data_IF_309702759837
#
_entry.id   IF_309702759837
#
_cell.length_a   1.000
_cell.length_b   1.000
_cell.length_c   1.000
_cell.angle_alpha   90.00
_cell.angle_beta   90.00
_cell.angle_gamma   90.00
#
_symmetry.space_group_name_H-M   'P 1'
#
loop_
_entity.id
_entity.type
_entity.pdbx_description
1 polymer ?
#
# COMPACT_ATOMS: atom_id res chain seq x y z
N UNK A 1 55.92 49.66 14.40
CA UNK A 1 55.94 49.99 13.05
C UNK A 1 56.28 49.04 11.94
N UNK A 2 55.19 48.25 11.21
CA UNK A 2 55.47 47.89 9.86
C UNK A 2 53.86 48.16 9.01
N UNK A 3 53.06 48.77 8.34
CA UNK A 3 52.25 49.05 7.91
C UNK A 3 52.06 48.25 7.06
N UNK A 4 50.86 47.65 6.15
CA UNK A 4 50.31 47.46 5.16
C UNK A 4 50.75 46.32 4.26
N UNK A 5 48.96 45.64 3.40
CA UNK A 5 48.82 45.45 2.41
C UNK A 5 47.89 45.05 1.93
N UNK A 6 46.30 44.76 2.21
CA UNK A 6 45.50 45.31 1.07
C UNK A 6 45.34 43.58 0.15
N UNK A 7 44.07 43.70 0.17
CA UNK A 7 43.13 42.67 -1.33
C UNK A 7 43.62 40.93 -1.07
N UNK A 8 42.67 40.62 -0.90
CA UNK A 8 41.42 40.72 -2.32
C UNK A 8 40.13 39.45 -1.86
N UNK A 9 38.81 40.24 -1.66
CA UNK A 9 37.41 39.09 -1.33
C UNK A 9 37.76 38.33 -2.53
N UNK A 10 38.00 37.00 -3.13
CA UNK A 10 37.23 36.09 -3.88
C UNK A 10 35.89 35.50 -3.34
N UNK A 11 34.78 36.45 -3.35
CA UNK A 11 33.86 35.18 -3.86
C UNK A 11 33.64 34.47 -4.91
N UNK A 12 34.07 33.12 -4.46
CA UNK A 12 33.67 32.06 -5.68
C UNK A 12 32.67 31.48 -4.88
N UNK A 13 31.38 31.17 -5.38
CA UNK A 13 30.02 30.73 -5.78
C UNK A 13 30.58 29.39 -5.86
N UNK A 14 30.42 28.05 -5.71
CA UNK A 14 30.47 26.59 -6.03
C UNK A 14 29.08 26.21 -5.54
N UNK A 15 28.83 26.13 -6.49
CA UNK A 15 27.35 25.21 -6.32
C UNK A 15 27.14 24.22 -5.30
N UNK A 16 26.09 24.33 -4.38
CA UNK A 16 25.56 23.01 -3.50
C UNK A 16 24.73 22.46 -3.59
N UNK A 17 25.74 21.09 -4.49
CA UNK A 17 24.52 20.28 -4.72
C UNK A 17 24.10 19.52 -3.89
N UNK A 18 23.22 19.90 -3.08
CA UNK A 18 22.43 19.21 -2.34
C UNK A 18 21.99 18.20 -3.27
N UNK A 19 22.41 17.13 -2.51
CA UNK A 19 21.65 15.87 -3.69
C UNK A 19 20.42 15.49 -2.80
N UNK A 20 19.36 16.62 -2.55
CA UNK A 20 17.85 16.32 -3.08
C UNK A 20 18.01 15.03 -3.59
N UNK A 21 17.83 14.13 -3.10
CA UNK A 21 17.08 12.49 -4.26
C UNK A 21 15.55 12.95 -4.41
N UNK A 22 15.37 13.80 -5.36
CA UNK A 22 13.78 13.68 -6.12
C UNK A 22 13.72 12.41 -5.88
N UNK A 23 12.88 11.88 -4.68
CA UNK A 23 11.92 10.95 -4.89
C UNK A 23 10.47 11.52 -4.12
N UNK A 24 10.24 12.53 -5.04
CA UNK A 24 8.53 12.73 -4.51
C UNK A 24 8.11 11.29 -4.37
N UNK A 25 8.17 10.59 -3.47
CA UNK A 25 7.08 9.66 -2.67
C UNK A 25 5.97 10.66 -2.48
N UNK A 26 4.88 10.90 -2.74
CA UNK A 26 3.67 11.43 -2.00
C UNK A 26 3.63 10.20 -0.57
N UNK A 27 4.17 11.35 -0.02
CA UNK A 27 3.83 10.61 1.58
C UNK A 27 2.62 10.67 2.21
N UNK A 28 1.67 10.00 2.08
CA UNK A 28 0.21 9.71 2.11
C UNK A 28 0.37 9.20 3.26
N UNK A 29 1.30 9.64 4.33
CA UNK A 29 1.21 9.67 6.22
C UNK A 29 1.05 8.77 6.49
N UNK A 30 1.57 7.02 5.81
CA UNK A 30 0.87 5.90 6.46
C UNK A 30 1.86 4.99 6.51
N UNK A 31 2.51 4.47 7.67
CA UNK A 31 3.37 3.35 7.99
C UNK A 31 2.77 2.09 7.56
N UNK A 32 2.82 1.71 6.65
CA UNK A 32 2.58 0.16 6.37
C UNK A 32 3.46 -1.35 7.02
N UNK A 33 2.84 -1.35 8.15
CA UNK A 33 4.00 -3.06 8.28
C UNK A 33 3.35 -4.10 7.57
N UNK A 34 5.02 -4.38 7.53
CA UNK A 34 5.13 -5.56 6.04
C UNK A 34 4.26 -7.21 7.01
N UNK A 35 4.35 -6.99 7.46
CA UNK A 35 4.12 -8.45 8.46
C UNK A 35 2.55 -8.02 8.60
N UNK A 36 2.43 -9.10 7.49
CA UNK A 36 0.30 -9.56 7.78
C UNK A 36 -0.13 -10.69 7.80
N UNK A 37 -1.03 -11.31 8.36
CA UNK A 37 -1.42 -12.60 8.60
C UNK A 37 -2.41 -13.14 7.23
N UNK A 38 -2.34 -14.09 6.85
CA UNK A 38 -3.02 -15.17 6.32
C UNK A 38 -3.85 -16.22 7.05
N UNK A 39 -5.07 -16.07 6.43
CA UNK A 39 -6.24 -16.80 6.74
C UNK A 39 -7.06 -17.40 5.46
N UNK A 40 -7.31 -19.01 6.11
CA UNK A 40 -7.85 -19.74 4.37
C UNK A 40 -9.17 -19.11 5.12
N UNK A 41 -9.89 -19.14 6.20
CA UNK A 41 -11.47 -19.15 6.37
C UNK A 41 -11.30 -18.34 7.48
N UNK A 42 -12.86 -17.50 7.93
CA UNK A 42 -13.31 -16.91 8.81
C UNK A 42 -12.93 -17.79 9.80
N UNK A 43 -13.28 -18.62 10.61
CA UNK A 43 -12.92 -20.08 11.66
C UNK A 43 -11.43 -20.00 11.90
N UNK A 44 -10.48 -20.05 11.01
CA UNK A 44 -9.01 -19.98 11.36
C UNK A 44 -8.58 -18.73 11.83
N UNK A 45 -8.96 -17.63 11.76
CA UNK A 45 -8.81 -15.79 11.87
C UNK A 45 -9.55 -15.81 13.77
N UNK A 46 -10.60 -16.61 14.11
CA UNK A 46 -11.38 -16.90 14.97
C UNK A 46 -10.38 -17.50 16.04
N UNK A 47 -9.51 -18.77 15.68
CA UNK A 47 -9.06 -19.19 16.27
C UNK A 47 -7.81 -19.47 16.55
N UNK A 48 -7.05 -18.82 16.43
CA UNK A 48 -5.52 -17.77 16.38
C UNK A 48 -6.13 -17.03 17.57
N UNK A 49 -7.27 -16.78 17.71
CA UNK A 49 -7.98 -15.59 19.52
C UNK A 49 -7.08 -14.56 19.28
N UNK A 50 -6.24 -13.58 17.84
CA UNK A 50 -6.24 -12.45 18.01
C UNK A 50 -7.69 -11.33 17.54
N UNK A 51 -8.51 -11.58 16.92
CA UNK A 51 -9.76 -11.12 16.40
C UNK A 51 -11.01 -11.96 17.14
N UNK A 52 -12.05 -10.56 17.03
CA UNK A 52 -13.35 -11.35 17.13
C UNK A 52 -13.76 -11.90 16.37
N UNK A 53 -14.62 -12.97 16.30
CA UNK A 53 -16.06 -13.53 15.10
C UNK A 53 -16.40 -12.16 14.31
N UNK A 54 -17.02 -11.46 14.83
CA UNK A 54 -17.76 -10.16 13.98
C UNK A 54 -16.31 -9.81 12.90
N UNK A 55 -15.18 -9.27 13.58
CA UNK A 55 -14.03 -8.61 13.03
C UNK A 55 -13.93 -9.43 11.69
N UNK A 56 -13.42 -10.40 12.21
CA UNK A 56 -13.00 -11.97 10.86
C UNK A 56 -13.76 -12.26 9.83
N UNK A 57 -15.34 -12.23 10.01
CA UNK A 57 -16.50 -12.55 9.50
C UNK A 57 -16.39 -10.86 8.42
N UNK A 58 -16.41 -9.69 8.68
CA UNK A 58 -16.83 -8.09 8.77
C UNK A 58 -15.20 -8.18 7.41
N UNK A 59 -14.08 -8.34 7.55
CA UNK A 59 -13.25 -8.22 7.12
C UNK A 59 -12.87 -9.02 5.66
N UNK A 60 -13.67 -10.56 5.77
CA UNK A 60 -13.89 -11.34 4.90
C UNK A 60 -14.63 -11.15 3.80
N UNK A 61 -15.37 -10.68 4.35
CA UNK A 61 -16.71 -10.33 3.61
C UNK A 61 -16.09 -8.72 2.59
N UNK A 62 -15.61 -7.49 3.21
CA UNK A 62 -14.94 -6.70 2.43
C UNK A 62 -13.66 -7.37 1.41
N UNK A 63 -13.14 -8.02 2.07
CA UNK A 63 -12.06 -8.74 1.11
C UNK A 63 -12.76 -10.26 -0.43
N UNK A 64 -14.22 -10.10 -0.01
CA UNK A 64 -14.80 -10.83 -1.02
C UNK A 64 -15.35 -9.48 -2.01
N UNK A 65 -16.06 -8.16 -1.16
CA UNK A 65 -16.10 -7.47 -2.36
C UNK A 65 -14.99 -6.89 -2.87
N UNK A 66 -14.05 -6.43 -2.45
CA UNK A 66 -12.66 -6.21 -3.16
C UNK A 66 -12.72 -6.91 -4.16
N UNK A 67 -12.54 -8.57 -3.94
CA UNK A 67 -12.67 -9.50 -5.08
C UNK A 67 -13.28 -9.26 -6.18
N UNK A 68 -14.56 -8.41 -6.31
CA UNK A 68 -15.38 -8.63 -7.36
C UNK A 68 -15.56 -7.07 -8.21
N UNK A 69 -14.44 -6.29 -7.64
CA UNK A 69 -13.93 -5.19 -8.27
C UNK A 69 -12.71 -5.25 -8.60
N UNK A 70 -11.48 -6.07 -8.47
CA UNK A 70 -10.03 -5.81 -8.52
C UNK A 70 -9.98 -7.41 -8.85
N UNK A 71 -10.54 -8.35 -9.08
CA UNK A 71 -9.85 -9.72 -9.41
C UNK A 71 -9.90 -9.77 -11.04
N UNK A 72 -8.25 -10.59 -10.92
CA UNK A 72 -8.59 -10.83 -12.65
C UNK A 72 -9.56 -11.40 -13.34
N UNK A 73 -10.03 -10.58 -14.88
CA UNK A 73 -10.90 -11.21 -15.26
C UNK A 73 -9.89 -12.00 -16.41
N UNK A 74 -10.99 -13.39 -16.73
CA UNK A 74 -10.03 -14.18 -17.89
C UNK A 74 -11.33 -14.53 -18.99
N UNK A 75 -11.29 -14.51 -20.22
CA UNK A 75 -12.33 -15.24 -21.13
C UNK A 75 -12.64 -16.41 -21.25
N UNK A 76 -12.03 -16.90 -21.20
CA UNK A 76 -12.01 -18.65 -20.89
C UNK A 76 -10.98 -19.29 -19.83
N UNK A 77 -11.68 -20.25 -18.99
CA UNK A 77 -11.87 -21.12 -17.95
C UNK A 77 -10.02 -21.61 -18.13
N UNK A 78 -9.35 -22.66 -19.05
CA UNK A 78 -8.53 -22.98 -19.40
C UNK A 78 -7.28 -21.84 -18.67
N UNK A 79 -7.25 -20.00 -19.54
CA UNK A 79 -6.58 -19.41 -19.21
C UNK A 79 -6.86 -18.91 -17.52
N UNK A 80 -7.45 -18.95 -17.17
CA UNK A 80 -7.83 -18.82 -15.51
C UNK A 80 -7.21 -19.56 -15.01
N UNK A 81 -7.20 -21.20 -14.93
CA UNK A 81 -6.87 -22.29 -14.48
C UNK A 81 -5.22 -22.37 -15.08
N UNK A 82 -5.03 -22.33 -15.77
CA UNK A 82 -3.40 -22.25 -15.92
C UNK A 82 -2.19 -20.96 -14.93
N UNK A 83 -2.97 -19.96 -14.39
CA UNK A 83 -2.30 -19.66 -13.27
C UNK A 83 -3.25 -19.88 -12.54
N UNK A 84 -3.77 -20.53 -11.48
CA UNK A 84 -4.65 -20.56 -10.52
C UNK A 84 -4.72 -21.66 -10.03
N UNK A 85 -4.97 -23.02 -11.41
CA UNK A 85 -4.43 -24.40 -10.80
C UNK A 85 -6.11 -24.91 -11.26
N UNK A 86 -5.94 -26.07 -11.55
CA UNK A 86 -7.72 -26.76 -11.97
C UNK A 86 -8.60 -26.63 -11.07
N UNK A 87 -9.74 -26.12 -11.33
CA UNK A 87 -10.57 -26.13 -10.63
C UNK A 87 -10.80 -24.88 -9.25
N UNK A 88 -9.01 -24.30 -9.51
CA UNK A 88 -9.33 -22.73 -8.89
C UNK A 88 -9.54 -21.22 -9.80
N UNK A 89 -11.17 -21.31 -10.14
CA UNK A 89 -11.72 -20.46 -11.63
C UNK A 89 -13.37 -21.10 -10.79
N UNK A 90 -14.05 -19.69 -10.75
CA UNK A 90 -15.15 -19.55 -11.06
C UNK A 90 -15.98 -18.65 -12.13
N UNK A 91 -16.69 -18.56 -12.78
CA UNK A 91 -17.55 -18.37 -14.13
C UNK A 91 -18.34 -17.00 -13.23
N UNK A 92 -18.61 -16.17 -13.69
CA UNK A 92 -19.52 -14.59 -13.06
C UNK A 92 -19.96 -14.28 -14.30
N UNK A 93 -21.36 -13.84 -14.28
CA UNK A 93 -21.73 -13.49 -15.28
C UNK A 93 -22.35 -12.06 -15.34
N UNK A 94 -21.65 -11.54 -16.67
CA UNK A 94 -21.82 -9.56 -16.83
C UNK A 94 -23.00 -9.63 -17.45
N UNK A 95 -23.27 -8.04 -18.07
CA UNK A 95 -23.60 -7.72 -19.11
C UNK A 95 -23.73 -8.22 -20.48
N UNK A 96 -21.96 -8.49 -20.67
CA UNK A 96 -21.97 -9.08 -21.64
C UNK A 96 -21.29 -10.26 -22.15
N UNK A 97 -21.80 -10.90 -21.20
CA UNK A 97 -21.50 -12.69 -21.42
C UNK A 97 -21.10 -13.24 -20.18
N UNK A 98 -19.52 -14.13 -20.18
CA UNK A 98 -19.17 -15.00 -19.12
C UNK A 98 -17.89 -14.75 -18.81
N UNK A 99 -17.43 -14.55 -17.76
CA UNK A 99 -15.94 -14.08 -17.32
C UNK A 99 -15.84 -15.37 -16.27
N UNK A 100 -14.44 -15.40 -16.11
CA UNK A 100 -13.78 -16.49 -15.52
C UNK A 100 -12.97 -15.79 -14.39
N UNK A 101 -12.89 -15.61 -13.09
CA UNK A 101 -12.56 -15.15 -11.80
C UNK A 101 -11.78 -15.97 -11.44
N UNK A 102 -10.46 -15.78 -10.64
CA UNK A 102 -10.14 -16.83 -9.22
C UNK A 102 -10.62 -16.73 -8.30
N UNK A 103 -11.13 -17.87 -8.00
CA UNK A 103 -11.91 -18.39 -6.85
C UNK A 103 -10.53 -18.13 -5.39
N UNK A 104 -11.52 -16.97 -4.43
CA UNK A 104 -10.77 -16.93 -3.27
C UNK A 104 -10.56 -18.15 -2.61
N UNK A 105 -9.16 -18.21 -2.25
CA UNK A 105 -8.19 -19.33 -1.28
C UNK A 105 -8.39 -18.82 0.13
N UNK A 106 -8.50 -17.65 0.19
CA UNK A 106 -8.04 -17.49 2.13
C UNK A 106 -8.25 -15.81 1.73
N UNK A 107 -8.18 -14.90 2.81
CA UNK A 107 -7.80 -13.57 2.85
C UNK A 107 -6.50 -13.15 3.99
N UNK A 108 -5.96 -11.86 3.61
CA UNK A 108 -5.05 -11.16 3.86
C UNK A 108 -5.67 -9.99 5.26
N UNK A 109 -4.67 -10.23 6.53
CA UNK A 109 -5.29 -8.96 7.45
C UNK A 109 -3.52 -8.27 7.55
N UNK A 110 -3.65 -7.14 7.61
CA UNK A 110 -2.77 -6.24 7.95
C UNK A 110 -2.91 -5.10 8.60
N UNK A 111 -2.15 -4.94 9.58
CA UNK A 111 -1.88 -3.31 10.03
C UNK A 111 -1.46 -2.10 9.34
N UNK A 112 -1.50 -1.20 9.76
CA UNK A 112 -0.95 -0.58 8.78
C UNK A 112 -1.63 1.03 10.04
N UNK A 113 -0.61 2.10 10.08
CA UNK A 113 -0.17 2.88 10.52
C UNK A 113 -0.96 4.44 9.97
N UNK A 114 -2.04 5.10 9.95
CA UNK A 114 -2.28 6.18 9.35
C UNK A 114 -1.84 7.06 10.50
N UNK A 115 -1.89 8.57 10.00
CA UNK A 115 -1.51 9.94 10.38
C UNK A 115 -2.04 10.03 11.87
N UNK A 116 -3.37 9.32 12.33
CA UNK A 116 -4.27 9.32 13.75
C UNK A 116 -4.85 7.96 14.21
N UNK A 117 -4.67 7.00 13.45
CA UNK A 117 -5.63 5.54 13.28
C UNK A 117 -5.12 4.75 12.69
N UNK A 118 -4.97 3.38 13.32
CA UNK A 118 -5.00 2.09 12.68
C UNK A 118 -5.75 1.64 12.49
N UNK A 119 -5.06 1.44 11.00
CA UNK A 119 -6.32 1.23 9.42
C UNK A 119 -6.16 -0.35 9.11
N UNK A 120 -7.05 -1.17 8.92
CA UNK A 120 -6.81 -2.75 8.42
C UNK A 120 -7.10 -2.74 7.24
N UNK A 121 -5.96 -3.43 6.42
CA UNK A 121 -5.60 -3.86 5.22
C UNK A 121 -6.11 -4.90 5.32
N UNK A 122 -7.46 -5.63 4.24
CA UNK A 122 -8.20 -6.86 4.11
C UNK A 122 -8.16 -7.22 2.05
N UNK A 123 -7.27 -7.85 2.10
CA UNK A 123 -7.15 -8.12 0.72
C UNK A 123 -7.78 -9.97 0.36
N UNK A 124 -8.47 -10.22 -0.51
CA UNK A 124 -8.56 -11.55 -1.66
C UNK A 124 -6.85 -12.55 -1.72
N UNK A 125 -6.85 -13.30 -1.38
CA UNK A 125 -6.02 -14.33 -1.85
C UNK A 125 -6.60 -15.07 -3.07
N UNK A 126 -5.29 -15.30 -3.67
CA UNK A 126 -5.63 -16.43 -4.75
C UNK A 126 -4.54 -17.70 -4.88
N UNK A 127 -5.15 -18.82 -5.18
CA UNK A 127 -3.96 -19.94 -5.60
C UNK A 127 -2.69 -19.80 -6.47
N UNK A 128 -1.74 -19.73 -5.72
CA UNK A 128 -0.08 -19.61 -7.26
C UNK A 128 -0.33 -21.04 -7.76
N UNK A 129 -0.45 -21.07 -8.83
CA UNK A 129 -0.16 -22.37 -9.84
C UNK A 129 0.85 -21.81 -10.56
N UNK A 130 2.12 -22.38 -10.33
CA UNK A 130 3.02 -22.37 -11.41
C UNK A 130 3.14 -23.82 -12.26
N UNK A 131 2.94 -23.95 -13.39
CA UNK A 131 2.87 -24.75 -14.38
C UNK A 131 3.96 -25.43 -14.39
N UNK A 132 5.16 -24.70 -14.53
CA UNK A 132 6.59 -25.12 -14.34
C UNK A 132 6.72 -25.86 -13.25
N UNK A 133 7.16 -27.43 -12.60
CA UNK A 133 7.59 -27.24 -11.73
C UNK A 133 8.31 -26.45 -10.98
N UNK A 134 7.24 -26.19 -9.28
CA UNK A 134 8.02 -26.01 -8.10
C UNK A 134 8.89 -27.92 -7.84
N UNK A 135 10.32 -27.96 -8.83
CA UNK A 135 11.01 -28.56 -8.20
C UNK A 135 10.71 -28.43 -6.91
N UNK A 136 10.83 -29.10 -6.11
CA UNK A 136 10.48 -29.01 -4.22
C UNK A 136 11.79 -28.01 -4.11
N UNK A 137 11.55 -26.90 -3.14
CA UNK A 137 12.51 -27.20 -2.09
C UNK A 137 11.21 -28.20 -1.35
N UNK A 138 11.37 -29.46 -1.17
CA UNK A 138 12.54 -30.09 -1.14
C UNK A 138 13.71 -29.48 -0.03
N UNK A 139 13.10 -28.81 0.91
CA UNK A 139 13.10 -28.52 2.26
C UNK A 139 12.66 -28.82 3.24
N UNK A 140 12.56 -30.46 3.70
CA UNK A 140 11.76 -30.55 5.01
C UNK A 140 11.00 -29.29 5.54
N UNK A 141 9.98 -28.90 6.12
CA UNK A 141 9.91 -28.07 6.52
C UNK A 141 8.32 -27.70 6.87
N UNK A 142 7.52 -28.58 7.26
CA UNK A 142 6.00 -28.33 7.76
C UNK A 142 4.61 -26.77 7.56
N UNK A 143 4.97 -26.74 6.29
CA UNK A 143 4.62 -25.76 5.95
C UNK A 143 3.05 -25.87 5.95
N UNK A 144 2.28 -25.38 6.89
CA UNK A 144 0.89 -25.65 6.87
C UNK A 144 -0.39 -25.02 5.94
N UNK A 145 0.76 -23.88 5.35
CA UNK A 145 0.04 -22.60 4.05
C UNK A 145 0.57 -23.24 3.14
N UNK A 146 -0.91 -23.03 1.95
CA UNK A 146 -0.39 -23.52 0.35
C UNK A 146 0.73 -21.97 -0.07
N UNK A 147 0.83 -22.19 -1.35
CA UNK A 147 1.55 -20.66 -1.91
C UNK A 147 -0.04 -20.14 -2.41
N UNK A 148 0.02 -18.52 -2.26
CA UNK A 148 -0.97 -17.66 -2.36
C UNK A 148 -0.21 -16.47 -3.15
N UNK A 149 -1.67 -16.04 -4.21
CA UNK A 149 -0.93 -14.52 -4.57
C UNK A 149 -1.72 -13.49 -4.48
N UNK A 150 -1.93 -12.07 -4.94
CA UNK A 150 -2.80 -10.91 -4.68
C UNK A 150 -3.06 -10.70 -6.51
N UNK A 151 -4.31 -9.60 -6.60
CA UNK A 151 -4.59 -9.74 -7.44
C UNK A 151 -3.31 -8.35 -8.07
N UNK A 152 -2.83 -8.17 -7.15
CA UNK A 152 -1.98 -6.78 -8.10
C UNK A 152 -0.53 -7.17 -7.55
N UNK A 153 0.11 -8.11 -6.95
CA UNK A 153 0.93 -8.91 -7.28
C UNK A 153 1.04 -10.60 -7.90
N UNK A 154 2.01 -10.76 -8.61
CA UNK A 154 2.02 -11.89 -9.69
C UNK A 154 3.19 -12.99 -8.44
N UNK A 155 3.79 -12.30 -7.66
CA UNK A 155 4.68 -12.94 -6.72
C UNK A 155 4.18 -13.73 -5.78
N UNK A 156 4.34 -15.04 -5.86
CA UNK A 156 3.61 -16.05 -4.95
C UNK A 156 4.73 -15.74 -3.44
N UNK A 157 3.45 -15.58 -2.59
CA UNK A 157 3.30 -15.62 -1.23
C UNK A 157 3.48 -16.71 -0.45
N UNK A 158 4.15 -17.01 0.30
CA UNK A 158 4.24 -18.25 1.27
C UNK A 158 4.50 -17.85 2.20
N UNK A 159 3.15 -17.86 3.64
CA UNK A 159 2.97 -18.00 4.90
C UNK A 159 3.68 -19.02 5.75
N UNK A 160 4.23 -18.44 6.97
CA UNK A 160 4.78 -19.44 7.66
C UNK A 160 3.81 -20.23 8.21
N UNK A 161 4.06 -21.49 9.40
CA UNK A 161 2.96 -22.15 10.16
C UNK A 161 2.62 -21.36 10.54
N UNK A 162 2.35 -20.19 11.22
CA UNK A 162 1.71 -19.36 11.76
C UNK A 162 0.56 -18.84 11.54
N UNK A 163 0.89 -18.73 9.87
CA UNK A 163 0.14 -18.26 8.70
C UNK A 163 0.33 -16.58 9.10
N UNK A 164 2.05 -16.35 9.14
CA UNK A 164 2.68 -14.94 9.14
C UNK A 164 3.13 -15.02 7.63
N UNK A 165 2.69 -13.40 6.92
CA UNK A 165 3.73 -13.38 5.86
C UNK A 165 4.09 -11.84 5.55
N UNK A 166 5.48 -11.85 5.11
CA UNK A 166 5.85 -10.61 4.33
C UNK A 166 5.12 -10.19 2.97
N UNK A 167 4.65 -8.83 2.76
CA UNK A 167 4.45 -8.11 1.58
C UNK A 167 5.23 -7.32 1.27
N UNK A 168 5.53 -6.62 -0.18
CA UNK A 168 6.34 -5.76 -0.36
C UNK A 168 5.28 -4.63 0.05
N UNK A 169 5.74 -3.22 0.56
CA UNK A 169 4.84 -2.00 0.90
C UNK A 169 4.22 -1.47 -0.10
N UNK A 170 4.75 -1.32 -1.51
CA UNK A 170 4.05 -1.12 -2.75
C UNK A 170 2.39 -1.86 -2.40
N UNK A 171 2.65 -3.20 -2.55
CA UNK A 171 1.91 -4.52 -2.74
C UNK A 171 0.64 -3.88 -1.79
N UNK A 172 1.33 -3.52 -0.58
CA UNK A 172 0.49 -3.40 0.93
C UNK A 172 -0.38 -1.87 0.08
N UNK A 173 0.32 -1.46 -0.18
CA UNK A 173 -0.42 0.53 -0.57
C UNK A 173 -1.44 0.24 -1.34
N UNK A 174 -1.10 -0.59 -2.29
CA UNK A 174 -1.92 -0.81 -3.67
C UNK A 174 -3.55 -1.33 -3.10
N UNK A 175 -3.31 -2.16 -1.99
CA UNK A 175 -4.69 -2.88 -1.58
C UNK A 175 -5.29 -2.00 -0.37
N UNK A 176 -4.56 -1.10 0.53
CA UNK A 176 -5.20 0.15 1.11
C UNK A 176 -5.81 1.03 0.10
N UNK A 177 -5.14 1.39 -0.75
CA UNK A 177 -5.77 2.29 -1.78
C UNK A 177 -6.88 2.03 -2.87
N UNK A 178 -6.88 0.32 -2.84
CA UNK A 178 -8.47 0.02 -3.16
C UNK A 178 -9.33 0.05 -2.40
N UNK A 179 -9.52 -0.15 -1.20
CA UNK A 179 -10.53 -0.22 -0.22
C UNK A 179 -10.56 0.95 0.22
N UNK A 180 -10.34 2.46 -0.35
CA UNK A 180 -10.59 3.41 -0.30
C UNK A 180 -11.95 3.42 -1.08
N UNK A 181 -12.78 4.33 -0.67
CA UNK A 181 -14.03 4.46 -1.56
C UNK A 181 -13.49 5.54 -2.61
N UNK A 182 -14.18 5.56 -3.87
CA UNK A 182 -14.36 6.15 -5.08
C UNK A 182 -14.27 7.91 -4.63
N UNK A 183 -14.85 7.98 -3.91
CA UNK A 183 -15.11 9.50 -3.59
C UNK A 183 -14.28 10.00 -2.49
N UNK A 184 -13.03 9.32 -1.83
CA UNK A 184 -12.61 10.31 -0.97
C UNK A 184 -11.49 10.48 -1.13
N UNK A 185 -11.52 11.72 -1.93
CA UNK A 185 -10.73 12.63 -2.82
C UNK A 185 -10.62 13.77 -1.96
N UNK A 186 -10.56 13.85 -0.77
CA UNK A 186 -10.24 15.13 -0.27
C UNK A 186 -9.16 16.03 -0.93
N UNK A 187 -9.24 16.48 -1.84
CA UNK A 187 -8.47 17.51 -2.13
C UNK A 187 -8.06 18.28 -0.83
N UNK A 188 -7.19 18.72 0.00
CA UNK A 188 -7.22 19.89 0.84
C UNK A 188 -7.01 20.61 0.05
N UNK A 189 -7.73 21.54 0.00
CA UNK A 189 -7.86 23.21 -0.75
C UNK A 189 -7.08 23.37 0.45
N UNK A 190 -5.45 23.55 0.25
CA UNK A 190 -4.65 24.65 1.00
C UNK A 190 -5.27 25.72 0.80
N UNK A 191 -6.12 26.18 2.27
CA UNK A 191 -6.49 27.40 2.67
C UNK A 191 -5.04 28.31 2.81
N UNK A 192 -5.03 28.88 1.82
CA UNK A 192 -3.90 29.90 1.76
C UNK A 192 -3.24 30.65 3.22
N UNK A 193 -3.01 30.58 3.84
CA UNK A 193 -2.91 31.17 5.10
C UNK A 193 -1.59 32.21 4.59
N UNK A 194 -2.50 33.51 4.07
CA UNK A 194 -1.52 34.53 4.26
C UNK A 194 -2.09 35.83 5.05
N UNK A 195 -1.67 35.81 6.50
CA UNK A 195 -2.00 36.80 7.44
C UNK A 195 -0.85 37.93 6.73
N UNK A 196 -1.74 38.70 5.77
CA UNK A 196 -1.48 39.91 5.55
C UNK A 196 -0.88 40.93 6.62
N UNK A 197 0.40 41.14 7.05
CA UNK A 197 1.15 41.94 8.14
C UNK A 197 0.54 43.23 7.77
N UNK A 198 0.20 43.63 8.02
CA UNK A 198 -0.42 45.83 7.96
C UNK A 198 0.28 45.97 8.85
N UNK A 199 1.91 46.29 8.06
CA UNK A 199 2.78 47.06 9.38
C UNK A 199 2.44 48.57 9.39
N UNK A 200 1.92 48.93 10.33
CA UNK A 200 1.54 49.85 10.43
C UNK A 200 2.47 51.18 10.88
N UNK A 201 2.57 51.70 9.86
CA UNK A 201 4.08 52.89 9.59
C UNK A 201 3.82 54.29 10.24
N UNK A 202 4.00 53.97 11.86
CA UNK A 202 4.15 54.93 12.44
C UNK A 202 5.57 55.93 11.93
N UNK A 203 5.70 57.22 11.49
CA UNK A 203 6.25 58.26 11.23
C UNK A 203 6.01 59.90 11.72
N UNK A 204 6.02 59.67 12.98
CA UNK A 204 6.26 61.52 13.47
C UNK A 204 7.79 62.14 13.46
N UNK A 205 7.32 63.12 13.00
CA UNK A 205 8.26 64.10 13.20
C UNK A 205 9.95 64.26 13.13
N UNK A 206 10.18 65.55 12.52
CA UNK A 206 10.92 66.52 11.98
C UNK A 206 11.32 66.99 10.91
N UNK A 207 11.63 68.22 10.51
CA UNK A 207 12.33 69.72 11.33
C UNK A 207 13.29 70.12 10.38
N UNK A 208 12.38 71.34 10.20
CA UNK A 208 13.19 72.69 9.56
C UNK A 208 14.33 72.94 8.39
N UNK A 209 13.92 73.90 7.56
CA UNK A 209 15.45 74.60 7.16
C UNK A 209 15.04 75.19 5.56
N UNK A 210 15.05 76.49 5.50
CA UNK A 210 15.20 77.30 4.19
C UNK A 210 14.07 77.54 3.63
#
# INVERSE_FOLDING_TARGET
>A
MKRSKMLKLVLMGAAGTLAAGCGDDADDGYDISEDVTVYKTVQECVDKGVFTENFCRENFDKAKELHEKVAPRFTAQSSCEAQFGPGGCEARQTDTGSVWLPAIAGFMLGQALGNRRSEVIYQPLYNSYSSSGSYGGGGGGGYSYGSYRTWNSPAPIRPNASGSARFDTDVLRGAASAQKPAFARTTTVARGGFGARASSGSSSSSGFGG
#
